data_IF_124851713758
#
_entry.id   IF_124851713758
#
_cell.length_a   1.000
_cell.length_b   1.000
_cell.length_c   1.000
_cell.angle_alpha   90.00
_cell.angle_beta   90.00
_cell.angle_gamma   90.00
#
_symmetry.space_group_name_H-M   'P 1'
#
loop_
_entity.id
_entity.type
_entity.pdbx_description
1 polymer ?
#
# COMPACT_ATOMS: atom_id res chain seq x y z
N UNK A 1 -0.70 28.40 8.54
CA UNK A 1 -0.64 27.32 7.42
C UNK A 1 -1.83 26.26 7.67
N UNK A 2 -2.84 25.60 6.74
CA UNK A 2 -3.34 24.65 7.23
C UNK A 2 -3.08 23.26 6.47
N UNK A 3 -2.74 22.16 7.47
CA UNK A 3 -2.02 20.97 6.97
C UNK A 3 -3.89 20.14 6.44
N UNK A 4 -3.51 19.14 5.36
CA UNK A 4 -4.55 18.34 4.71
C UNK A 4 -5.18 17.57 5.69
N UNK A 5 -6.22 17.25 5.83
CA UNK A 5 -6.80 15.38 6.41
C UNK A 5 -6.37 14.94 5.69
N UNK A 6 -5.76 13.54 6.74
CA UNK A 6 -4.84 12.44 6.49
C UNK A 6 -3.57 13.29 6.77
N UNK A 7 -3.02 13.97 6.36
CA UNK A 7 -1.60 14.38 6.52
C UNK A 7 -0.36 14.01 5.69
N UNK A 8 0.42 13.69 6.27
CA UNK A 8 1.72 13.28 5.17
C UNK A 8 1.60 12.18 4.32
N UNK A 9 0.49 11.60 4.64
CA UNK A 9 0.11 10.20 3.95
C UNK A 9 -0.88 10.99 2.57
N UNK A 10 -1.13 11.87 2.90
CA UNK A 10 -1.77 12.99 1.43
C UNK A 10 -1.19 13.48 0.60
N UNK A 11 -0.31 14.38 1.87
CA UNK A 11 0.64 15.45 1.36
C UNK A 11 2.27 15.69 1.64
N UNK A 12 2.84 14.99 1.07
CA UNK A 12 4.86 15.08 1.62
C UNK A 12 4.81 16.68 1.83
N UNK A 13 4.52 17.00 2.98
CA UNK A 13 4.96 18.42 3.35
C UNK A 13 5.46 18.74 4.72
N UNK A 14 5.92 19.61 4.90
CA UNK A 14 6.44 20.15 6.30
C UNK A 14 5.32 20.59 7.73
N UNK A 15 4.41 21.03 6.56
CA UNK A 15 2.81 21.79 7.53
C UNK A 15 2.23 20.37 7.83
N UNK A 16 1.74 19.22 6.77
CA UNK A 16 1.25 17.94 7.57
C UNK A 16 2.57 17.19 8.26
N UNK A 17 3.51 16.95 8.77
CA UNK A 17 4.97 16.58 9.04
C UNK A 17 4.60 16.52 10.56
N UNK A 18 4.85 18.36 10.59
CA UNK A 18 4.57 19.54 12.12
C UNK A 18 3.41 18.77 13.08
N UNK A 19 1.98 18.47 12.13
CA UNK A 19 0.71 18.46 12.69
C UNK A 19 0.59 16.84 13.01
N UNK A 20 1.35 16.09 12.07
CA UNK A 20 1.61 14.75 12.28
C UNK A 20 2.20 14.22 13.56
N UNK A 21 3.47 14.30 13.57
CA UNK A 21 4.43 14.27 14.80
C UNK A 21 3.63 14.41 16.17
N UNK A 22 3.18 16.01 16.53
CA UNK A 22 2.13 16.55 17.03
C UNK A 22 1.19 15.42 17.95
N UNK A 23 0.39 15.23 16.48
CA UNK A 23 -0.43 14.10 16.85
C UNK A 23 -0.22 12.77 17.44
N UNK A 24 1.19 11.89 16.88
CA UNK A 24 1.92 10.51 17.55
C UNK A 24 2.52 10.84 18.64
N UNK A 25 2.69 12.07 19.12
CA UNK A 25 3.04 12.31 20.62
C UNK A 25 1.84 12.42 21.32
N UNK A 26 0.72 12.26 21.00
CA UNK A 26 -0.39 11.94 21.85
C UNK A 26 -1.12 13.78 22.32
N UNK A 27 -0.60 14.76 21.65
CA UNK A 27 -0.71 16.16 21.90
C UNK A 27 -1.67 16.59 20.49
N UNK A 28 -1.95 17.81 21.07
CA UNK A 28 -2.74 18.65 20.15
C UNK A 28 -2.32 18.77 18.83
N UNK A 29 -3.09 18.20 17.93
CA UNK A 29 -1.90 18.32 16.53
C UNK A 29 -2.03 19.69 15.97
N UNK A 30 -1.17 20.39 16.22
CA UNK A 30 -0.54 21.82 15.97
C UNK A 30 1.12 21.62 16.61
N UNK A 31 1.45 22.57 15.11
CA UNK A 31 3.25 22.64 15.39
C UNK A 31 3.87 23.93 14.90
N UNK A 32 5.22 24.18 15.61
CA UNK A 32 5.52 25.83 14.68
C UNK A 32 6.46 24.65 14.22
N UNK A 33 7.09 25.35 12.53
CA UNK A 33 8.49 25.38 12.47
C UNK A 33 8.62 26.59 11.72
N UNK A 34 10.11 26.23 11.70
CA UNK A 34 10.83 27.47 11.06
C UNK A 34 12.07 27.22 10.53
N UNK A 35 12.51 26.91 8.57
CA UNK A 35 13.64 26.64 8.10
C UNK A 35 14.98 27.29 8.63
N UNK A 36 15.41 26.37 8.53
CA UNK A 36 17.31 26.71 9.28
C UNK A 36 17.72 26.89 8.02
N UNK A 37 18.66 28.46 8.84
CA UNK A 37 19.73 28.76 7.63
C UNK A 37 21.47 28.83 7.93
N UNK A 38 21.62 28.61 7.21
CA UNK A 38 23.63 29.38 7.44
C UNK A 38 23.93 30.30 7.99
N UNK A 39 25.04 30.73 8.70
CA UNK A 39 25.43 32.03 8.63
C UNK A 39 25.66 33.04 7.62
N UNK A 40 25.57 32.28 6.33
CA UNK A 40 25.53 33.16 5.38
C UNK A 40 24.63 33.58 4.25
N UNK A 41 23.36 33.02 4.78
CA UNK A 41 21.93 33.40 4.97
C UNK A 41 21.51 32.31 3.57
N UNK A 42 22.30 31.11 3.54
CA UNK A 42 22.33 30.43 2.74
C UNK A 42 21.03 28.82 3.05
N UNK A 43 20.13 28.13 2.42
CA UNK A 43 19.32 27.18 3.05
C UNK A 43 20.29 26.00 3.78
N UNK A 44 20.45 25.62 5.07
CA UNK A 44 21.28 24.13 5.28
C UNK A 44 20.61 23.20 4.51
N UNK A 45 21.64 22.48 4.47
CA UNK A 45 21.75 21.11 3.67
C UNK A 45 21.43 20.35 4.70
N UNK A 46 21.12 18.59 4.72
CA UNK A 46 21.50 17.33 5.26
C UNK A 46 22.90 17.44 6.02
N UNK A 47 24.27 17.78 5.45
CA UNK A 47 25.05 17.37 6.21
C UNK A 47 25.11 18.73 7.55
N UNK A 48 24.79 20.12 7.13
CA UNK A 48 24.34 20.88 7.85
C UNK A 48 23.97 20.87 9.06
N UNK A 49 22.44 20.12 8.63
CA UNK A 49 21.59 20.11 9.56
C UNK A 49 21.73 18.80 10.58
N UNK A 50 22.59 18.17 10.39
CA UNK A 50 23.25 17.10 10.77
C UNK A 50 23.98 17.65 12.14
N UNK A 51 24.66 18.27 11.85
CA UNK A 51 26.05 18.79 12.97
C UNK A 51 25.62 19.64 13.74
N UNK A 52 24.25 20.66 13.15
CA UNK A 52 23.36 21.61 14.09
C UNK A 52 22.65 20.93 14.89
N UNK A 53 22.27 19.69 14.51
CA UNK A 53 20.97 18.94 15.30
C UNK A 53 22.03 18.13 16.72
N UNK A 54 22.94 17.57 16.22
CA UNK A 54 24.38 17.06 17.28
C UNK A 54 24.59 18.27 18.24
N UNK A 55 25.10 19.56 17.58
CA UNK A 55 25.53 20.58 18.47
C UNK A 55 24.22 21.39 19.30
N UNK A 56 23.10 21.19 19.42
CA UNK A 56 21.75 21.46 19.86
C UNK A 56 21.32 20.08 20.88
N UNK A 57 21.53 18.91 20.65
CA UNK A 57 20.81 17.99 21.38
C UNK A 57 19.31 17.78 20.14
N UNK A 58 19.47 17.96 19.06
CA UNK A 58 18.06 17.42 18.35
C UNK A 58 18.11 16.56 18.03
N UNK A 59 17.01 15.69 17.60
CA UNK A 59 16.91 14.56 16.40
C UNK A 59 16.21 14.91 14.92
N UNK A 60 16.95 14.46 14.25
CA UNK A 60 17.02 14.57 12.99
C UNK A 60 15.74 12.90 12.25
N UNK A 61 15.23 13.84 11.17
CA UNK A 61 14.37 12.45 10.89
C UNK A 61 13.90 13.18 9.28
N UNK A 62 13.35 12.18 8.58
CA UNK A 62 13.31 12.44 6.83
C UNK A 62 11.45 12.32 7.22
N UNK A 63 10.77 13.38 5.99
CA UNK A 63 8.96 13.00 5.97
C UNK A 63 9.21 11.53 5.24
N UNK A 64 10.20 11.24 4.13
CA UNK A 64 9.63 9.97 4.05
C UNK A 64 9.90 8.51 5.06
N UNK A 65 10.63 9.00 6.23
CA UNK A 65 10.72 8.18 7.54
C UNK A 65 9.19 8.12 8.42
N UNK A 66 8.94 9.24 8.52
CA UNK A 66 7.50 9.43 9.05
C UNK A 66 6.15 9.01 8.03
N UNK A 67 6.20 8.89 6.67
CA UNK A 67 5.43 8.90 5.93
C UNK A 67 5.58 6.82 6.34
N UNK A 68 6.87 6.35 6.25
CA UNK A 68 6.71 5.27 6.37
C UNK A 68 6.70 4.44 7.99
N UNK A 69 6.62 5.76 8.74
CA UNK A 69 6.55 5.28 10.17
C UNK A 69 4.65 4.95 10.34
N UNK A 70 4.14 6.15 9.90
CA UNK A 70 2.69 6.37 9.66
C UNK A 70 2.00 4.94 9.02
N UNK A 71 2.66 4.58 7.83
CA UNK A 71 1.94 3.25 7.23
C UNK A 71 2.05 2.49 7.74
N UNK A 72 3.05 2.31 8.77
CA UNK A 72 3.17 0.71 9.49
C UNK A 72 2.29 0.82 10.57
N UNK A 73 2.20 2.15 11.58
CA UNK A 73 1.81 1.65 12.75
C UNK A 73 0.37 2.61 12.62
N UNK A 74 -0.52 3.37 11.92
CA UNK A 74 -1.46 3.99 11.80
C UNK A 74 -2.40 2.83 10.86
N UNK A 75 -3.60 2.54 11.20
CA UNK A 75 -4.71 1.18 10.72
C UNK A 75 -5.27 2.76 9.77
N UNK A 76 -5.18 2.04 8.80
CA UNK A 76 -5.68 3.24 7.47
C UNK A 76 -6.35 2.45 6.70
N UNK A 77 -6.69 1.55 7.63
CA UNK A 77 -8.07 0.74 6.49
C UNK A 77 -8.78 0.31 7.63
N UNK A 78 -10.20 0.51 7.04
CA UNK A 78 -11.30 -0.61 7.95
C UNK A 78 -12.16 -1.49 6.84
N UNK A 79 -12.03 -2.91 7.41
CA UNK A 79 -13.00 -4.06 6.65
C UNK A 79 -14.07 -4.11 7.25
N UNK A 80 -15.03 -4.09 6.16
CA UNK A 80 -16.22 -4.07 6.27
C UNK A 80 -16.63 -6.03 6.60
N UNK A 81 -18.38 -5.65 6.51
CA UNK A 81 -18.56 -7.18 6.76
C UNK A 81 -18.38 -8.18 5.66
N UNK A 82 -18.10 -9.63 6.32
CA UNK A 82 -17.98 -10.96 5.53
C UNK A 82 -19.23 -11.19 4.86
N UNK A 83 -19.02 -11.23 3.69
CA UNK A 83 -20.33 -11.66 2.85
C UNK A 83 -19.68 -13.28 1.64
N UNK A 84 -20.69 -13.74 1.85
CA UNK A 84 -20.61 -15.03 1.30
C UNK A 84 -21.33 -14.67 -0.61
N UNK A 85 -20.11 -14.86 -1.55
CA UNK A 85 -20.46 -14.58 -2.90
C UNK A 85 -20.18 -15.79 -4.22
N UNK A 86 -21.19 -16.06 -5.06
CA UNK A 86 -20.73 -17.52 -5.79
C UNK A 86 -20.56 -16.50 -7.31
N UNK A 87 -19.01 -16.85 -7.59
CA UNK A 87 -18.19 -16.52 -8.79
C UNK A 87 -17.98 -18.05 -9.80
N UNK A 88 -17.90 -17.36 -10.95
CA UNK A 88 -18.08 -17.69 -12.24
C UNK A 88 -16.62 -18.61 -12.27
N UNK A 89 -15.64 -17.79 -11.84
CA UNK A 89 -14.19 -17.93 -11.14
C UNK A 89 -14.17 -18.77 -9.97
N UNK A 90 -14.02 -19.89 -10.00
CA UNK A 90 -13.73 -20.88 -8.56
C UNK A 90 -14.94 -20.96 -7.69
N UNK A 91 -15.72 -20.36 -8.14
CA UNK A 91 -17.24 -20.74 -6.78
C UNK A 91 -17.24 -20.21 -6.21
N UNK A 92 -17.84 -20.66 -4.39
CA UNK A 92 -17.98 -19.89 -3.61
C UNK A 92 -16.59 -18.81 -2.98
N UNK A 93 -16.65 -17.42 -2.71
CA UNK A 93 -15.76 -16.92 -1.71
C UNK A 93 -16.45 -16.15 -0.51
N UNK A 94 -15.40 -16.01 -0.02
CA UNK A 94 -15.50 -15.25 0.91
C UNK A 94 -14.90 -13.51 1.15
N UNK A 95 -16.07 -12.74 0.24
CA UNK A 95 -16.06 -11.40 0.41
C UNK A 95 -15.79 -10.33 1.10
N UNK A 96 -15.15 -9.62 1.45
CA UNK A 96 -14.30 -8.22 2.32
C UNK A 96 -14.86 -7.09 1.27
N UNK A 97 -15.39 -5.98 1.56
CA UNK A 97 -14.81 -4.34 1.37
C UNK A 97 -13.83 -4.03 2.34
N UNK A 98 -12.48 -3.38 2.24
CA UNK A 98 -11.68 -2.78 2.62
C UNK A 98 -11.87 -1.23 2.57
N UNK A 99 -11.98 0.09 3.35
CA UNK A 99 -11.91 1.45 2.74
C UNK A 99 -10.45 1.94 3.46
N UNK A 100 -10.11 2.79 2.41
CA UNK A 100 -9.00 3.42 2.54
C UNK A 100 -9.48 4.92 3.32
N UNK A 101 -9.41 4.75 4.45
CA UNK A 101 -9.51 5.89 5.59
C UNK A 101 -8.81 7.69 5.00
N UNK A 102 -7.95 6.85 4.09
CA UNK A 102 -6.88 8.61 3.47
C UNK A 102 -8.11 9.45 2.63
N UNK A 103 -8.36 8.54 1.59
CA UNK A 103 -9.39 8.19 0.42
C UNK A 103 -10.72 8.18 0.42
N UNK A 104 -11.11 7.62 1.09
CA UNK A 104 -12.72 6.97 1.04
C UNK A 104 -12.71 5.87 -0.03
N UNK A 105 -11.65 5.41 -0.92
CA UNK A 105 -11.81 4.48 -1.52
C UNK A 105 -12.36 3.12 -1.48
N UNK A 106 -12.59 1.96 -1.60
CA UNK A 106 -12.96 1.06 -1.72
C UNK A 106 -12.38 -0.26 -1.75
N UNK A 107 -11.64 -1.01 -1.54
CA UNK A 107 -10.72 -2.55 -2.04
C UNK A 107 -11.73 -3.63 -2.23
N UNK A 108 -11.45 -4.50 -2.85
CA UNK A 108 -12.43 -6.15 -2.85
C UNK A 108 -11.12 -6.55 -2.71
N UNK A 109 -12.10 -7.79 -1.58
CA UNK A 109 -10.82 -8.44 -1.26
C UNK A 109 -11.61 -10.00 -0.98
N UNK A 110 -11.00 -11.11 -1.56
CA UNK A 110 -11.43 -12.25 -2.09
C UNK A 110 -10.85 -13.69 -1.42
N UNK A 111 -11.25 -14.03 -0.60
CA UNK A 111 -10.43 -14.74 0.37
C UNK A 111 -11.10 -16.54 0.43
N UNK A 112 -10.35 -17.61 0.05
CA UNK A 112 -10.34 -18.88 0.16
C UNK A 112 -10.00 -19.66 1.13
N UNK A 113 -10.51 -21.18 1.65
CA UNK A 113 -9.86 -21.79 2.78
C UNK A 113 -10.35 -21.11 4.27
N UNK A 114 -8.99 -22.05 4.97
CA UNK A 114 -8.74 -21.21 6.06
C UNK A 114 -7.12 -20.23 5.93
N UNK A 115 -7.40 -19.25 6.73
CA UNK A 115 -6.19 -18.35 6.05
C UNK A 115 -5.50 -18.22 7.38
N UNK A 116 -5.31 -18.99 8.14
CA UNK A 116 -4.76 -18.93 9.32
C UNK A 116 -3.22 -20.29 9.40
N UNK A 117 -2.61 -20.50 10.83
CA UNK A 117 -1.05 -20.97 10.30
C UNK A 117 0.07 -20.20 9.90
N UNK A 118 1.20 -20.68 9.83
CA UNK A 118 2.24 -20.41 9.48
C UNK A 118 2.22 -21.06 7.97
N UNK A 119 1.78 -21.52 7.04
CA UNK A 119 1.97 -21.93 6.15
C UNK A 119 1.80 -20.91 4.84
N UNK A 120 2.55 -20.36 4.01
CA UNK A 120 2.30 -19.55 2.91
C UNK A 120 1.07 -19.78 2.43
N UNK A 121 0.31 -18.47 2.52
CA UNK A 121 -0.73 -18.03 1.61
C UNK A 121 -0.64 -17.47 0.24
N UNK A 122 -1.47 -18.18 -0.84
CA UNK A 122 -1.24 -17.64 -2.02
C UNK A 122 -1.84 -16.32 -2.20
N UNK A 123 -1.56 -15.54 -2.84
CA UNK A 123 -1.84 -14.27 -2.80
C UNK A 123 -1.77 -13.46 -4.05
N UNK A 124 -2.82 -12.98 -4.90
CA UNK A 124 -2.94 -12.30 -5.92
C UNK A 124 -2.95 -10.62 -5.12
N UNK A 125 -2.44 -9.71 -5.65
CA UNK A 125 -2.18 -8.30 -6.07
C UNK A 125 -2.94 -7.58 -6.97
N UNK A 126 -4.29 -7.43 -7.40
CA UNK A 126 -4.73 -6.81 -8.66
C UNK A 126 -4.85 -5.52 -8.40
N UNK A 127 -4.03 -4.43 -9.17
CA UNK A 127 -4.20 -3.16 -9.54
C UNK A 127 -5.04 -2.90 -10.59
N UNK A 128 -6.68 -2.93 -10.35
CA UNK A 128 -7.34 -2.43 -11.33
C UNK A 128 -6.64 -1.16 -12.26
N UNK A 129 -6.92 -1.21 -13.31
CA UNK A 129 -7.25 -0.38 -14.33
C UNK A 129 -8.24 -1.07 -16.09
N UNK A 130 -9.36 0.07 -15.47
CA UNK A 130 -9.95 -0.21 -16.94
C UNK A 130 -10.26 -0.58 -18.21
N UNK A 131 -8.79 0.55 -18.79
CA UNK A 131 -8.01 0.23 -20.07
C UNK A 131 -7.59 -0.96 -20.11
N UNK A 132 -6.62 -1.34 -19.01
CA UNK A 132 -6.40 -2.99 -19.73
C UNK A 132 -7.10 -4.12 -18.95
N UNK A 133 -7.84 -4.14 -18.57
CA UNK A 133 -8.35 -5.32 -17.62
C UNK A 133 -9.96 -5.04 -18.47
N UNK A 134 -10.47 -4.17 -18.95
CA UNK A 134 -11.84 -3.83 -19.24
C UNK A 134 -11.81 -3.44 -20.80
N UNK A 135 -11.12 -2.72 -21.36
CA UNK A 135 -10.80 -2.14 -22.99
C UNK A 135 -10.07 -2.94 -23.54
N UNK A 136 -9.02 -3.71 -22.81
CA UNK A 136 -7.75 -4.37 -23.60
C UNK A 136 -7.02 -3.97 -24.23
N UNK A 137 -6.81 -2.70 -23.95
CA UNK A 137 -5.49 -1.72 -24.89
C UNK A 137 -4.20 -2.81 -24.11
N UNK A 138 -4.34 -3.50 -23.23
CA UNK A 138 -2.71 -4.18 -22.43
C UNK A 138 -2.12 -4.86 -23.53
N UNK A 139 -1.18 -5.70 -23.17
CA UNK A 139 -0.40 -7.51 -23.67
C UNK A 139 -1.52 -8.02 -23.45
N UNK A 140 -1.61 -9.12 -24.52
CA UNK A 140 -2.65 -10.50 -24.76
C UNK A 140 -2.54 -11.10 -23.07
N UNK A 141 -3.80 -11.52 -22.74
CA UNK A 141 -3.94 -12.11 -21.91
C UNK A 141 -4.11 -11.46 -20.38
N UNK A 142 -3.96 -9.67 -20.84
CA UNK A 142 -3.72 -8.93 -19.12
C UNK A 142 -5.46 -9.23 -19.29
N UNK A 143 -6.20 -8.85 -19.86
CA UNK A 143 -7.79 -8.49 -20.19
C UNK A 143 -8.28 -10.12 -18.41
N UNK A 144 -7.72 -11.00 -18.96
CA UNK A 144 -7.83 -12.22 -18.30
C UNK A 144 -7.15 -12.37 -16.98
N UNK A 145 -6.37 -11.72 -16.79
CA UNK A 145 -5.53 -11.82 -15.24
C UNK A 145 -5.94 -11.63 -14.09
N UNK A 146 -7.34 -11.32 -13.82
CA UNK A 146 -7.69 -10.74 -12.71
C UNK A 146 -8.59 -12.59 -12.46
N UNK A 147 -9.40 -13.04 -13.48
CA UNK A 147 -9.99 -13.95 -13.50
C UNK A 147 -9.16 -15.35 -13.47
N UNK A 148 -8.11 -15.42 -13.98
CA UNK A 148 -7.28 -16.55 -13.64
C UNK A 148 -6.75 -16.61 -12.77
N UNK A 149 -6.32 -15.67 -11.96
CA UNK A 149 -6.17 -15.70 -10.23
C UNK A 149 -6.87 -16.56 -9.16
N UNK A 150 -8.04 -15.92 -9.97
CA UNK A 150 -9.13 -16.07 -8.76
C UNK A 150 -9.26 -18.07 -9.18
N UNK A 151 -9.33 -18.62 -10.61
CA UNK A 151 -9.16 -19.80 -10.93
C UNK A 151 -8.20 -20.69 -10.12
N UNK A 152 -6.85 -20.16 -10.20
CA UNK A 152 -5.64 -20.63 -9.66
C UNK A 152 -5.60 -20.57 -8.03
N UNK A 153 -6.09 -19.96 -7.70
CA UNK A 153 -6.47 -19.62 -6.10
C UNK A 153 -7.85 -20.75 -5.69
N UNK A 154 -8.45 -20.59 -6.10
CA UNK A 154 -9.49 -21.65 -5.91
C UNK A 154 -8.90 -22.96 -6.11
N UNK A 155 -8.47 -23.20 -6.94
CA UNK A 155 -7.71 -24.70 -7.11
C UNK A 155 -6.99 -24.95 -6.07
N UNK A 156 -5.94 -24.44 -5.65
CA UNK A 156 -5.10 -24.17 -4.47
C UNK A 156 -5.84 -24.67 -3.05
N UNK A 157 -7.23 -23.98 -3.08
CA UNK A 157 -8.33 -24.21 -1.97
C UNK A 157 -7.59 -22.85 -0.66
N UNK A 158 -6.75 -22.41 -0.61
CA UNK A 158 -6.21 -20.97 0.14
C UNK A 158 -5.59 -20.41 -0.48
N UNK A 159 -5.94 -19.35 -0.23
CA UNK A 159 -5.71 -18.20 -1.13
C UNK A 159 -6.51 -16.60 -0.90
N UNK A 160 -5.73 -16.06 -0.99
CA UNK A 160 -6.54 -14.04 -0.96
C UNK A 160 -6.21 -13.59 -2.50
N UNK A 161 -7.69 -12.80 -3.41
CA UNK A 161 -7.11 -12.21 -4.49
C UNK A 161 -7.60 -10.92 -3.92
N UNK A 162 -6.80 -9.45 -3.85
CA UNK A 162 -7.47 -7.95 -3.50
C UNK A 162 -7.15 -7.14 -5.08
N UNK A 163 -8.60 -6.72 -5.17
CA UNK A 163 -8.76 -5.67 -6.32
C UNK A 163 -8.69 -4.24 -5.56
N UNK A 164 -7.56 -3.57 -5.99
CA UNK A 164 -6.90 -2.66 -5.60
C UNK A 164 -7.46 -1.60 -6.60
N UNK A 165 -8.60 -1.00 -6.35
CA UNK A 165 -9.60 0.07 -7.18
C UNK A 165 -8.89 1.77 -6.42
N UNK A 166 -9.13 2.06 -7.57
CA UNK A 166 -8.57 3.61 -7.15
C UNK A 166 -9.25 4.58 -8.07
N UNK A 167 -10.12 5.19 -7.35
CA UNK A 167 -11.67 6.00 -8.15
C UNK A 167 -11.58 7.28 -8.87
N UNK A 168 -9.77 8.09 -7.67
CA UNK A 168 -9.40 9.13 -8.39
C UNK A 168 -8.98 8.80 -9.50
N UNK A 169 -8.78 7.26 -10.61
CA UNK A 169 -8.28 7.85 -12.19
C UNK A 169 -8.52 9.00 -12.86
N UNK A 170 -7.04 9.60 -12.70
CA UNK A 170 -7.26 10.37 -14.06
C UNK A 170 -6.62 9.16 -15.20
N UNK A 171 -7.16 9.13 -16.56
CA UNK A 171 -6.41 8.67 -17.53
C UNK A 171 -5.17 9.77 -17.74
N UNK A 172 -4.27 8.73 -17.06
CA UNK A 172 -2.69 9.49 -17.53
C UNK A 172 -2.19 8.26 -18.32
N UNK A 173 -1.68 8.72 -19.60
CA UNK A 173 -0.68 8.36 -20.72
C UNK A 173 0.68 8.19 -19.97
N UNK A 174 0.97 8.05 -19.33
CA UNK A 174 2.35 7.49 -19.10
C UNK A 174 3.08 6.30 -18.01
N UNK A 175 3.69 5.70 -18.97
CA UNK A 175 4.06 4.14 -18.17
C UNK A 175 5.09 4.47 -16.92
N UNK A 176 5.72 5.47 -16.36
CA UNK A 176 6.21 5.21 -15.47
C UNK A 176 5.77 4.61 -13.88
N UNK A 177 6.78 3.97 -13.35
CA UNK A 177 6.29 3.88 -11.65
C UNK A 177 6.20 4.71 -11.24
N UNK A 178 4.89 4.84 -10.85
CA UNK A 178 4.07 5.81 -10.08
C UNK A 178 4.21 5.77 -8.85
N UNK A 179 4.05 7.13 -7.89
CA UNK A 179 3.91 7.45 -6.55
C UNK A 179 2.57 6.75 -6.44
N UNK A 180 1.61 6.21 -7.10
CA UNK A 180 0.57 5.20 -7.06
C UNK A 180 1.02 3.75 -6.71
N UNK A 181 1.90 3.34 -7.42
CA UNK A 181 2.40 1.77 -7.42
C UNK A 181 2.63 1.58 -6.03
N UNK A 182 3.38 2.75 -5.39
CA UNK A 182 4.35 2.44 -3.87
C UNK A 182 2.87 3.07 -2.95
N UNK A 183 1.99 3.54 -3.19
CA UNK A 183 0.80 3.66 -2.39
C UNK A 183 -0.13 2.19 -2.64
N UNK A 184 -0.41 1.63 -4.29
CA UNK A 184 -0.80 0.60 -3.70
C UNK A 184 -0.20 -0.95 -3.00
N UNK A 185 1.08 -0.61 -3.13
CA UNK A 185 1.96 -1.41 -2.16
C UNK A 185 1.43 -1.09 -0.48
N UNK A 186 1.52 -0.02 -0.13
CA UNK A 186 1.36 0.08 1.57
C UNK A 186 0.27 -0.41 2.10
N UNK A 187 -0.90 -0.01 1.04
CA UNK A 187 -2.27 -0.36 1.42
C UNK A 187 -2.43 -1.49 1.28
N UNK A 188 -2.04 -2.21 -0.01
CA UNK A 188 -2.09 -3.87 0.04
C UNK A 188 -1.19 -4.66 0.89
N UNK A 189 -0.49 -3.95 1.56
CA UNK A 189 0.30 -4.91 3.10
C UNK A 189 -0.44 -4.86 4.15
N UNK A 190 -0.85 -3.64 4.40
CA UNK A 190 -1.99 -3.48 5.21
C UNK A 190 -3.49 -4.10 5.59
N UNK A 191 -4.50 -4.09 4.34
CA UNK A 191 -5.09 -5.60 3.84
C UNK A 191 -5.22 -6.51 3.95
N UNK A 192 -3.25 -7.18 4.12
CA UNK A 192 -2.73 -8.03 4.06
C UNK A 192 -2.67 -8.66 5.10
N UNK A 193 -1.72 -7.87 6.08
CA UNK A 193 -1.53 -7.47 7.56
C UNK A 193 -2.98 -7.93 8.42
N UNK A 194 -4.26 -7.35 8.10
CA UNK A 194 -5.36 -7.19 8.69
C UNK A 194 -6.06 -8.40 8.32
N UNK A 195 -5.62 -9.23 7.61
CA UNK A 195 -6.17 -10.71 7.08
C UNK A 195 -5.42 -11.77 8.54
N UNK A 196 -4.31 -11.13 8.88
CA UNK A 196 -3.80 -12.15 10.17
C UNK A 196 -2.58 -12.62 8.97
N UNK A 197 -1.93 -12.56 8.02
CA UNK A 197 -1.39 -13.13 7.12
C UNK A 197 0.36 -12.79 7.35
N UNK A 198 1.43 -13.49 7.16
CA UNK A 198 2.72 -13.32 7.68
C UNK A 198 3.39 -13.94 6.52
N UNK A 199 3.15 -14.84 5.61
CA UNK A 199 3.63 -15.58 4.80
C UNK A 199 2.85 -15.66 3.28
N UNK A 200 3.83 -15.63 2.49
CA UNK A 200 3.17 -15.48 1.34
C UNK A 200 3.71 -15.89 0.10
N UNK A 201 3.07 -16.35 -0.55
CA UNK A 201 3.47 -16.81 -2.17
C UNK A 201 3.07 -15.90 -3.35
N UNK A 202 3.55 -15.14 -3.77
CA UNK A 202 2.82 -13.96 -4.80
C UNK A 202 2.54 -14.56 -6.20
N UNK A 203 1.06 -14.48 -6.71
CA UNK A 203 0.47 -15.07 -7.97
C UNK A 203 0.93 -13.58 -8.98
N UNK A 204 1.83 -14.11 -9.75
CA UNK A 204 2.47 -12.89 -10.55
C UNK A 204 3.46 -12.97 -11.64
N UNK A 205 2.95 -12.30 -13.33
CA UNK A 205 3.42 -11.96 -14.19
C UNK A 205 4.78 -11.32 -14.07
N UNK A 206 4.86 -10.16 -13.30
CA UNK A 206 5.67 -9.35 -13.27
C UNK A 206 6.96 -9.99 -12.42
N UNK A 207 8.41 -9.10 -13.24
CA UNK A 207 9.40 -9.67 -11.79
C UNK A 207 9.14 -9.62 -10.84
N UNK A 208 9.61 -10.30 -9.77
CA UNK A 208 9.54 -10.11 -8.01
C UNK A 208 9.53 -9.03 -7.96
N UNK A 209 8.40 -8.16 -7.48
CA UNK A 209 8.67 -6.60 -6.95
C UNK A 209 9.79 -6.68 -5.55
N UNK A 210 10.43 -5.79 -6.30
CA UNK A 210 11.48 -5.25 -4.49
C UNK A 210 10.10 -4.59 -3.93
N UNK A 211 9.45 -4.97 -3.05
CA UNK A 211 8.28 -4.05 -2.71
C UNK A 211 9.10 -3.93 -1.03
N UNK A 212 9.67 -2.65 -0.74
CA UNK A 212 10.35 -2.44 0.34
C UNK A 212 9.39 -2.14 1.34
N UNK A 213 9.91 -2.55 2.58
CA UNK A 213 8.85 -2.21 3.85
C UNK A 213 7.97 -3.14 4.05
N UNK A 214 7.47 -4.39 3.19
CA UNK A 214 6.33 -5.16 3.61
C UNK A 214 7.20 -5.71 4.97
N UNK A 215 8.10 -6.68 5.25
CA UNK A 215 8.72 -6.65 6.60
C UNK A 215 8.49 -5.85 8.27
N UNK A 216 7.93 -4.48 7.54
CA UNK A 216 7.28 -3.33 9.18
C UNK A 216 6.07 -3.69 8.66
N UNK A 217 5.08 -4.51 7.86
CA UNK A 217 4.02 -4.92 8.32
C UNK A 217 3.83 -6.22 8.72
N UNK A 218 4.86 -7.30 9.09
CA UNK A 218 5.17 -8.71 10.04
C UNK A 218 4.82 -9.50 8.45
N UNK A 219 5.38 -9.11 7.29
CA UNK A 219 4.77 -10.18 5.76
C UNK A 219 6.21 -9.97 5.02
N UNK A 220 6.03 -11.27 4.84
CA UNK A 220 7.18 -11.74 3.44
C UNK A 220 6.65 -12.66 2.44
N UNK A 221 7.51 -12.23 1.73
CA UNK A 221 7.47 -13.08 0.56
C UNK A 221 8.49 -14.52 0.22
N UNK A 222 7.67 -15.27 0.41
CA UNK A 222 8.42 -16.53 0.00
C UNK A 222 8.53 -16.93 -0.96
N UNK A 223 7.72 -16.98 -1.94
CA UNK A 223 8.06 -17.58 -3.23
C UNK A 223 7.00 -17.16 -4.21
N UNK A 224 7.69 -16.82 -5.73
CA UNK A 224 6.48 -15.87 -6.91
C UNK A 224 6.21 -17.48 -7.65
N UNK A 225 4.57 -17.33 -8.03
CA UNK A 225 4.28 -18.28 -8.66
C UNK A 225 3.89 -17.61 -10.37
N UNK A 226 3.47 -17.99 -11.11
CA UNK A 226 3.23 -16.73 -12.40
C UNK A 226 1.66 -17.58 -12.87
N UNK A 227 0.82 -16.62 -13.23
CA UNK A 227 -0.64 -16.81 -14.16
C UNK A 227 -0.43 -17.97 -14.83
N UNK A 228 0.62 -16.79 -16.09
CA UNK A 228 -0.05 -18.03 -17.11
C UNK A 228 1.24 -18.27 -17.93
N UNK A 229 1.50 -18.44 -19.16
CA UNK A 229 3.04 -18.57 -19.53
C UNK A 229 2.96 -17.65 -20.55
N UNK A 230 1.79 -17.19 -20.94
CA UNK A 230 1.41 -16.27 -22.21
C UNK A 230 1.77 -15.03 -21.98
N UNK A 231 3.23 -14.79 -20.89
CA UNK A 231 3.45 -12.92 -20.82
C UNK A 231 4.64 -13.42 -19.77
#
# INVERSE_FOLDING_TARGET
>A
MRARSGGVLVRAGHTEAAVDIARLAGLNSSGVICEIMNEDGTMARLPELISFAQRHGLKIGTISDLIAYRRRNDNLVRSGELTKILSEFGGEWDMRVYEDETHGDQHIVLSKGDLTGDTPVLVRMHAMDPMLDIVGIGPKGRADEFGAAMEIVAEEGRGVVVLLRDTAMKIENNDNASPRTLRQYGLGAQILSSLGLSKLELLTNSPTPKVVGLEAYGLEITSTRKISELG
#
